data_IF_794274536399
#
_entry.id   IF_794274536399
#
_cell.length_a   1.000
_cell.length_b   1.000
_cell.length_c   1.000
_cell.angle_alpha   90.00
_cell.angle_beta   90.00
_cell.angle_gamma   90.00
#
_symmetry.space_group_name_H-M   'P 1'
#
loop_
_entity.id
_entity.type
_entity.pdbx_description
1 polymer ?
#
# COMPACT_ATOMS: atom_id res chain seq x y z
N UNK A 1 -13.15 5.65 4.88
CA UNK A 1 -12.29 5.78 6.10
C UNK A 1 -11.28 7.09 5.86
N UNK A 2 -10.80 7.48 7.05
CA UNK A 2 -9.06 8.01 6.79
C UNK A 2 -8.86 7.95 8.32
N UNK A 3 -7.14 7.82 7.99
CA UNK A 3 -6.79 7.45 9.10
C UNK A 3 -5.36 9.07 9.37
N UNK A 4 -5.84 9.53 10.10
CA UNK A 4 -5.15 11.42 9.79
C UNK A 4 -3.69 10.96 10.75
N UNK A 5 -3.70 10.23 11.64
CA UNK A 5 -2.54 10.10 12.60
C UNK A 5 -2.92 10.67 13.93
N UNK A 6 -2.02 10.88 14.98
CA UNK A 6 -2.29 11.37 16.58
C UNK A 6 -2.46 13.04 16.30
N UNK A 7 -1.06 13.63 15.25
CA UNK A 7 -1.22 14.57 15.47
C UNK A 7 -2.55 15.84 14.57
N UNK A 8 -3.21 15.18 14.03
CA UNK A 8 -4.44 15.53 13.64
C UNK A 8 -5.54 15.26 13.94
N UNK A 9 -5.79 14.87 15.70
CA UNK A 9 -7.18 14.71 16.04
C UNK A 9 -7.94 15.45 15.46
N UNK A 10 -7.55 17.19 15.46
CA UNK A 10 -8.53 18.35 15.57
C UNK A 10 -9.57 18.17 14.18
N UNK A 11 -8.75 17.73 13.19
CA UNK A 11 -9.88 16.94 12.26
C UNK A 11 -11.16 16.45 12.30
N UNK A 12 -10.88 15.41 13.75
CA UNK A 12 -12.41 14.31 14.08
C UNK A 12 -13.14 15.29 14.46
N UNK A 13 -12.76 15.85 15.18
CA UNK A 13 -13.59 17.03 15.70
C UNK A 13 -14.47 18.02 14.55
N UNK A 14 -14.20 18.50 13.63
CA UNK A 14 -14.16 18.80 12.20
C UNK A 14 -15.40 18.06 11.55
N UNK A 15 -15.00 17.19 11.40
CA UNK A 15 -16.07 16.46 10.49
C UNK A 15 -17.28 15.95 10.64
N UNK A 16 -18.07 16.69 10.03
CA UNK A 16 -19.83 16.84 10.13
C UNK A 16 -20.30 15.54 9.47
N UNK A 17 -19.38 15.32 8.38
CA UNK A 17 -20.09 13.97 7.49
C UNK A 17 -20.18 12.68 7.72
N UNK A 18 -21.32 12.15 7.57
CA UNK A 18 -21.57 10.70 8.58
C UNK A 18 -21.02 10.12 7.41
N UNK A 19 -20.81 9.62 5.78
CA UNK A 19 -20.27 9.22 5.06
C UNK A 19 -18.51 9.11 5.12
N UNK A 20 -17.82 9.95 5.94
CA UNK A 20 -16.65 10.13 6.35
C UNK A 20 -16.07 9.86 7.68
N UNK A 21 -15.51 8.47 7.96
CA UNK A 21 -14.96 7.73 9.20
C UNK A 21 -13.71 8.29 9.55
N UNK A 22 -13.05 9.41 10.08
CA UNK A 22 -11.94 9.68 10.31
C UNK A 22 -11.07 9.08 11.85
N UNK A 23 -10.45 8.39 11.69
CA UNK A 23 -9.44 7.99 13.10
C UNK A 23 -8.30 8.14 12.74
N UNK A 24 -7.66 8.18 14.41
CA UNK A 24 -6.11 8.88 14.26
C UNK A 24 -5.02 7.67 13.81
N UNK A 25 -5.83 6.34 14.49
CA UNK A 25 -4.84 4.76 14.35
C UNK A 25 -5.91 3.73 13.86
N UNK A 26 -5.81 2.99 12.85
CA UNK A 26 -6.53 1.66 12.50
C UNK A 26 -5.83 0.48 13.01
N UNK A 27 -6.42 -0.15 14.38
CA UNK A 27 -6.05 -1.00 14.58
C UNK A 27 -6.13 -2.52 14.02
N UNK A 28 -7.28 -2.21 12.96
CA UNK A 28 -7.87 -3.44 12.36
C UNK A 28 -7.19 -3.42 10.74
N UNK A 29 -6.26 -2.82 10.27
CA UNK A 29 -5.72 -2.22 9.41
C UNK A 29 -5.95 -3.52 8.28
N UNK A 30 -5.64 -4.77 8.63
CA UNK A 30 -5.71 -5.98 7.22
C UNK A 30 -7.24 -6.08 6.73
N UNK A 31 -7.84 -6.03 8.03
CA UNK A 31 -9.63 -6.27 7.82
C UNK A 31 -10.52 -5.10 7.44
N UNK A 32 -9.78 -3.84 7.55
CA UNK A 32 -10.62 -2.89 7.09
C UNK A 32 -9.78 -2.20 5.29
N UNK A 33 -8.59 -2.78 5.20
CA UNK A 33 -8.22 -3.77 3.58
C UNK A 33 -8.52 -4.06 2.74
N UNK A 34 -9.47 -4.91 3.63
CA UNK A 34 -9.58 -6.71 2.94
C UNK A 34 -11.19 -6.09 2.16
N UNK A 35 -11.88 -5.05 3.11
CA UNK A 35 -13.32 -4.93 2.91
C UNK A 35 -13.33 -3.72 2.28
N UNK A 36 -11.52 -3.15 1.93
CA UNK A 36 -12.12 -2.21 1.02
C UNK A 36 -12.20 -2.06 -0.74
N UNK A 37 -12.61 -1.38 -1.16
CA UNK A 37 -12.83 -1.29 -2.89
C UNK A 37 -12.10 -0.46 -3.34
N UNK A 38 -11.17 0.59 -3.20
CA UNK A 38 -10.33 1.40 -3.18
C UNK A 38 -9.40 1.72 -2.18
N UNK A 39 -7.71 1.93 -2.34
CA UNK A 39 -7.36 2.74 -1.61
C UNK A 39 -6.18 3.43 -2.02
N UNK A 40 -6.21 4.61 -0.95
CA UNK A 40 -5.39 5.63 -1.53
C UNK A 40 -4.23 5.84 -0.52
N UNK A 41 -3.25 5.74 -0.58
CA UNK A 41 -1.63 5.61 -0.14
C UNK A 41 -0.53 6.36 -0.59
N UNK A 42 0.06 6.29 0.71
CA UNK A 42 1.75 6.81 0.62
C UNK A 42 2.15 5.56 -0.27
N UNK A 43 3.31 5.37 -1.18
CA UNK A 43 4.05 4.91 -1.90
C UNK A 43 5.42 4.15 -1.12
N UNK A 44 5.56 4.07 0.54
CA UNK A 44 6.73 3.13 0.89
C UNK A 44 6.61 1.80 0.71
N UNK A 45 7.90 1.40 0.67
CA UNK A 45 8.17 0.47 0.36
C UNK A 45 7.36 -1.25 0.86
N UNK A 46 7.30 -0.74 2.44
CA UNK A 46 6.98 -1.80 3.37
C UNK A 46 4.81 -1.64 3.07
N UNK A 47 4.83 -1.11 2.79
CA UNK A 47 3.08 -0.16 3.07
C UNK A 47 2.93 -1.09 1.33
N UNK A 48 3.67 -1.23 0.12
CA UNK A 48 3.62 -1.29 -1.51
C UNK A 48 3.52 -2.78 -1.00
N UNK A 49 4.47 -3.77 -0.64
CA UNK A 49 4.50 -5.05 -0.02
C UNK A 49 3.29 -5.64 0.93
N UNK A 50 2.82 -4.89 1.85
CA UNK A 50 1.58 -5.22 2.57
C UNK A 50 0.14 -5.04 1.63
N UNK A 51 0.06 -4.15 0.74
CA UNK A 51 -1.13 -3.77 -0.18
C UNK A 51 -0.99 -4.68 -1.14
N UNK A 52 0.31 -5.29 -2.00
CA UNK A 52 0.26 -6.26 -2.96
C UNK A 52 -0.21 -7.71 -2.50
N UNK A 53 -0.21 -8.00 -1.34
CA UNK A 53 -0.70 -9.07 -0.48
C UNK A 53 -2.67 -9.02 -0.52
N UNK A 54 -2.65 -8.36 -0.62
CA UNK A 54 -4.20 -7.50 -0.20
C UNK A 54 -4.77 -7.58 -1.86
N UNK A 55 -4.04 -7.43 -3.16
CA UNK A 55 -4.39 -7.21 -4.18
C UNK A 55 -6.03 -6.72 -4.54
N UNK A 56 -5.65 -5.33 -3.35
CA UNK A 56 -6.95 -4.45 -4.33
C UNK A 56 -6.56 -3.27 -5.25
N UNK A 57 -7.56 -2.37 -5.84
CA UNK A 57 -6.77 -1.36 -6.65
C UNK A 57 -6.65 -0.14 -5.62
N UNK A 58 -5.43 0.51 -6.00
CA UNK A 58 -4.38 1.39 -5.08
C UNK A 58 -4.37 2.83 -6.02
N UNK A 59 -4.25 3.97 -5.59
CA UNK A 59 -4.08 5.23 -5.60
C UNK A 59 -2.57 5.45 -4.92
N UNK A 60 -1.58 5.33 -5.44
CA UNK A 60 -0.25 6.19 -4.45
C UNK A 60 0.15 7.59 -4.81
N UNK A 61 -0.12 8.47 -3.56
CA UNK A 61 0.49 9.59 -3.55
C UNK A 61 1.44 9.22 -2.84
N UNK A 62 2.59 9.60 -3.17
CA UNK A 62 3.92 9.82 -3.09
C UNK A 62 4.25 11.27 -2.53
N UNK A 63 4.97 10.78 -1.00
CA UNK A 63 5.23 12.11 -0.20
C UNK A 63 6.77 12.60 -1.43
N UNK A 64 6.48 14.02 -1.25
CA UNK A 64 7.56 14.76 -2.08
C UNK A 64 9.01 15.05 -0.67
N UNK A 65 8.73 14.75 0.29
CA UNK A 65 10.10 15.13 1.60
C UNK A 65 10.28 14.07 1.65
N UNK A 66 10.65 12.98 0.60
CA UNK A 66 11.70 11.77 1.44
C UNK A 66 13.13 11.83 0.53
N UNK A 67 14.15 11.44 1.05
CA UNK A 67 15.25 11.16 0.44
C UNK A 67 15.37 10.66 -0.05
N UNK A 68 16.12 11.08 -1.93
CA UNK A 68 16.20 10.34 -3.16
C UNK A 68 15.04 10.27 -4.05
N UNK A 69 14.29 10.80 -3.33
CA UNK A 69 12.56 10.36 -4.05
C UNK A 69 11.99 9.29 -4.03
N UNK A 70 12.53 7.95 -3.53
CA UNK A 70 12.20 7.04 -3.53
C UNK A 70 10.78 6.72 -3.61
N UNK A 71 9.92 7.43 -2.84
CA UNK A 71 8.16 7.05 -2.99
C UNK A 71 7.96 7.03 -4.61
N UNK A 72 8.31 8.34 -5.10
CA UNK A 72 8.04 8.64 -6.51
C UNK A 72 8.43 7.41 -7.51
N UNK A 73 9.76 7.24 -7.43
CA UNK A 73 10.37 5.82 -8.02
C UNK A 73 8.95 4.82 -7.65
N UNK A 74 9.11 4.29 -6.74
CA UNK A 74 8.63 3.18 -6.44
C UNK A 74 6.88 3.25 -7.21
N UNK A 75 6.34 4.57 -7.07
CA UNK A 75 4.57 4.71 -7.19
C UNK A 75 4.85 4.70 -9.26
N UNK A 76 5.90 5.41 -9.61
CA UNK A 76 5.93 5.05 -10.77
C UNK A 76 6.15 3.71 -11.31
N UNK A 77 6.94 3.21 -11.01
CA UNK A 77 7.31 1.57 -11.28
C UNK A 77 5.72 0.70 -11.14
N UNK A 78 5.15 1.14 -10.32
CA UNK A 78 3.77 0.58 -10.27
C UNK A 78 2.78 0.90 -11.04
N UNK A 79 3.24 2.11 -11.92
CA UNK A 79 1.80 3.03 -12.73
C UNK A 79 2.40 2.42 -14.16
N UNK A 80 3.68 2.62 -14.09
CA UNK A 80 4.08 1.66 -15.65
C UNK A 80 4.00 0.50 -15.43
N UNK A 81 3.72 -0.49 -14.70
CA UNK A 81 3.30 -1.92 -15.20
C UNK A 81 1.39 -2.13 -14.75
N UNK A 82 0.76 -0.87 -14.98
CA UNK A 82 -0.70 -1.02 -15.00
C UNK A 82 -1.10 -1.43 -13.38
N UNK A 83 -0.52 -1.34 -12.61
CA UNK A 83 -0.39 -2.10 -10.71
C UNK A 83 -1.21 -0.95 -9.85
N UNK A 84 -0.87 0.25 -10.50
CA UNK A 84 -1.58 1.14 -9.34
C UNK A 84 -1.91 2.27 -10.63
N UNK A 85 -2.21 3.45 -9.57
CA UNK A 85 -2.70 4.72 -10.14
C UNK A 85 -1.65 5.16 -9.37
N UNK A 86 -1.07 6.33 -10.06
CA UNK A 86 -0.02 7.45 -9.58
C UNK A 86 -0.74 9.22 -9.50
N UNK A 87 -0.76 9.69 -8.25
CA UNK A 87 -1.10 11.08 -8.20
C UNK A 87 -0.30 11.96 -7.54
N UNK A 88 0.36 12.52 -8.20
CA UNK A 88 1.39 13.78 -7.04
C UNK A 88 0.60 14.47 -6.18
N UNK A 89 1.56 14.95 -5.05
CA UNK A 89 0.68 15.94 -4.12
C UNK A 89 0.11 17.12 -4.45
N UNK A 90 1.29 17.86 -5.59
CA UNK A 90 0.22 18.72 -5.56
C UNK A 90 -1.05 18.58 -7.21
N UNK A 91 -1.34 17.92 -8.08
CA UNK A 91 -2.23 17.28 -8.57
C UNK A 91 -3.87 16.72 -7.86
N UNK A 92 -3.63 16.67 -6.46
CA UNK A 92 -4.36 15.75 -6.09
C UNK A 92 -5.75 16.96 -5.90
N UNK A 93 -6.03 17.96 -6.25
CA UNK A 93 -6.92 19.26 -6.04
C UNK A 93 -8.07 18.87 -7.40
N UNK A 94 -7.68 18.79 -8.48
CA UNK A 94 -7.80 18.69 -9.82
C UNK A 94 -7.50 17.08 -10.41
N UNK A 95 -6.67 15.81 -9.84
CA UNK A 95 -7.04 14.74 -10.60
C UNK A 95 -7.24 13.87 -9.83
N UNK A 96 -7.68 13.65 -8.07
CA UNK A 96 -7.97 12.87 -7.38
C UNK A 96 -9.91 11.95 -7.83
N UNK A 97 -9.95 13.12 -7.62
CA UNK A 97 -11.79 12.46 -8.15
C UNK A 97 -12.16 12.18 -9.69
N UNK A 98 -11.34 12.70 -10.09
CA UNK A 98 -11.38 11.97 -11.74
C UNK A 98 -10.81 10.61 -11.76
N UNK A 99 -9.47 10.10 -10.80
CA UNK A 99 -9.27 8.89 -10.82
C UNK A 99 -9.51 7.69 -9.93
N UNK A 100 -10.31 8.04 -9.18
CA UNK A 100 -11.37 7.70 -8.79
C UNK A 100 -12.58 7.21 -8.92
N UNK A 101 -12.99 8.33 -9.58
CA UNK A 101 -14.38 7.63 -10.77
C UNK A 101 -13.87 6.91 -11.89
N UNK A 102 -12.76 7.04 -12.34
CA UNK A 102 -12.28 6.29 -13.08
C UNK A 102 -12.48 4.58 -12.51
N UNK A 103 -12.01 4.78 -11.90
CA UNK A 103 -11.62 3.35 -11.45
C UNK A 103 -13.03 2.48 -10.47
N UNK A 104 -13.52 3.54 -10.12
CA UNK A 104 -15.23 3.11 -9.23
C UNK A 104 -15.92 2.51 -10.39
N UNK A 105 -15.98 3.50 -11.64
CA UNK A 105 -16.67 3.17 -12.38
C UNK A 105 -16.93 1.73 -13.77
N UNK A 106 -15.60 2.03 -13.78
CA UNK A 106 -15.31 0.68 -14.48
C UNK A 106 -14.37 -0.55 -13.90
N UNK A 107 -15.67 -1.18 -13.69
CA UNK A 107 -15.22 -3.14 -12.96
C UNK A 107 -14.17 -3.75 -13.69
N UNK A 108 -13.86 -3.63 -14.84
CA UNK A 108 -12.97 -4.05 -16.15
C UNK A 108 -11.36 -3.46 -15.30
N UNK A 109 -11.51 -1.90 -15.47
CA UNK A 109 -10.31 -1.12 -14.94
C UNK A 109 -9.70 -1.55 -13.27
N UNK A 110 -10.97 -1.81 -12.46
CA UNK A 110 -10.35 -2.07 -11.23
C UNK A 110 -9.81 -3.16 -10.83
N UNK A 111 -10.48 -4.24 -11.62
CA UNK A 111 -10.00 -6.11 -11.97
C UNK A 111 -9.03 -6.08 -12.38
N UNK A 112 -8.63 -4.94 -13.07
CA UNK A 112 -7.41 -5.62 -13.80
C UNK A 112 -6.09 -4.90 -13.23
N UNK A 113 -6.25 -4.23 -12.02
CA UNK A 113 -5.13 -3.13 -11.18
C UNK A 113 -5.21 -4.06 -10.25
N UNK A 114 -5.63 -4.37 -9.63
CA UNK A 114 -5.87 -5.36 -8.62
C UNK A 114 -5.18 -6.58 -8.45
N UNK A 115 -5.43 -6.96 -10.12
CA UNK A 115 -4.83 -8.39 -10.80
C UNK A 115 -3.34 -8.09 -10.92
N UNK A 116 -2.71 -7.34 -11.05
CA UNK A 116 -1.61 -6.24 -11.83
C UNK A 116 -0.66 -6.61 -10.90
N UNK A 117 -1.22 -5.46 -9.11
CA UNK A 117 -0.48 -5.15 -8.30
C UNK A 117 -0.54 -6.76 -7.42
N UNK A 118 -1.50 -7.32 -7.44
CA UNK A 118 -1.40 -8.70 -6.55
C UNK A 118 0.01 -9.78 -7.16
N UNK A 119 -0.28 -9.63 -8.31
CA UNK A 119 1.13 -10.53 -9.31
C UNK A 119 2.50 -10.29 -8.71
N UNK A 120 2.42 -8.85 -8.20
CA UNK A 120 3.81 -8.64 -7.66
C UNK A 120 4.30 -9.10 -6.22
N UNK A 121 3.34 -9.29 -5.67
CA UNK A 121 3.67 -10.06 -4.36
C UNK A 121 4.01 -10.94 -4.46
N UNK A 122 5.03 -11.22 -3.18
CA UNK A 122 5.81 -12.41 -3.49
C UNK A 122 5.73 -13.24 -1.87
N UNK A 123 4.87 -14.30 -1.79
CA UNK A 123 4.65 -14.94 -0.93
C UNK A 123 5.91 -15.96 -0.60
N UNK A 124 6.80 -16.33 -0.74
CA UNK A 124 7.74 -16.61 -0.59
C UNK A 124 9.03 -15.86 -0.30
N UNK A 125 9.36 -15.20 0.33
CA UNK A 125 10.22 -13.89 0.37
C UNK A 125 10.84 -14.60 1.53
N UNK A 126 10.32 -14.74 2.73
CA UNK A 126 10.63 -15.42 3.86
C UNK A 126 11.56 -16.88 4.10
N UNK A 127 11.15 -17.67 2.42
CA UNK A 127 11.81 -19.14 2.55
C UNK A 127 13.17 -18.54 1.90
N UNK A 128 12.95 -17.62 1.13
CA UNK A 128 13.81 -17.66 0.23
C UNK A 128 15.05 -16.66 0.61
N UNK A 129 15.00 -15.96 1.56
CA UNK A 129 16.11 -15.45 2.82
C UNK A 129 16.44 -16.94 3.57
N UNK A 130 15.38 -17.34 4.17
CA UNK A 130 15.91 -18.39 4.91
C UNK A 130 17.04 -19.39 3.67
N UNK A 131 16.49 -19.96 2.77
CA UNK A 131 17.02 -20.66 2.25
C UNK A 131 18.71 -20.22 1.54
N UNK A 132 18.97 -18.83 1.45
CA UNK A 132 19.50 -18.55 0.85
C UNK A 132 20.95 -18.32 2.35
N UNK A 133 20.06 -17.79 3.41
CA UNK A 133 20.94 -18.00 4.68
C UNK A 133 21.65 -19.00 4.62
N UNK A 134 20.77 -20.15 4.51
CA UNK A 134 21.28 -21.80 4.91
C UNK A 134 22.55 -22.31 4.07
N UNK A 135 22.66 -21.64 2.69
CA UNK A 135 23.73 -21.82 1.62
C UNK A 135 25.03 -21.39 2.23
N UNK A 136 25.25 -20.30 3.01
CA UNK A 136 26.15 -19.81 4.00
C UNK A 136 26.51 -20.26 5.61
N UNK A 137 25.38 -21.10 5.93
CA UNK A 137 26.15 -21.57 6.70
C UNK A 137 26.27 -23.17 7.05
N UNK A 138 27.70 -23.19 6.79
CA UNK A 138 28.29 -24.55 6.66
C UNK A 138 27.60 -25.28 8.03
N UNK A 139 27.24 -26.60 8.09
CA UNK A 139 26.57 -27.17 8.63
C UNK A 139 27.59 -27.91 10.19
N UNK A 140 27.26 -27.21 11.11
CA UNK A 140 27.73 -27.70 12.09
C UNK A 140 26.75 -27.19 13.21
N UNK A 141 25.91 -27.00 13.08
CA UNK A 141 24.72 -26.30 13.90
C UNK A 141 23.15 -27.27 13.84
N UNK A 142 23.35 -27.90 14.75
CA UNK A 142 21.57 -28.52 14.70
C UNK A 142 20.95 -27.55 15.45
N UNK A 143 19.92 -27.27 14.35
CA UNK A 143 18.93 -26.44 14.63
C UNK A 143 18.88 -25.41 15.40
N UNK A 144 18.97 -24.17 14.61
CA UNK A 144 18.66 -22.65 15.05
C UNK A 144 17.05 -22.63 14.78
N UNK A 145 16.48 -22.55 15.65
CA UNK A 145 15.06 -21.68 15.17
C UNK A 145 15.19 -20.43 15.28
N UNK A 146 15.14 -19.63 14.38
CA UNK A 146 15.04 -18.21 13.87
C UNK A 146 13.74 -17.92 13.73
N UNK A 147 13.65 -17.19 14.77
CA UNK A 147 11.93 -16.46 14.59
C UNK A 147 12.69 -14.91 14.37
N UNK A 148 11.61 -14.91 12.99
CA UNK A 148 11.54 -13.37 12.69
C UNK A 148 10.34 -12.49 13.02
N UNK A 149 10.53 -11.32 14.69
CA UNK A 149 9.28 -10.79 14.67
C UNK A 149 9.05 -9.05 13.92
#
# INVERSE_FOLDING_TARGET
ILQCGERFKNIIKENKSSNIKILPFIDQMPTILSFSDLIISRSGAIIISELSFIGKPVIFIPSPNVAEDHQTKNAKYLYDLEAAELIHENEIDYKLKNVINKILLSQKYRLQLARNFKSLSNLNSTKLIVNEIEKYIKWNIKIINIIFL
#
